data_IF_823622312435
#
_entry.id   IF_823622312435
#
_cell.length_a   1.000
_cell.length_b   1.000
_cell.length_c   1.000
_cell.angle_alpha   90.00
_cell.angle_beta   90.00
_cell.angle_gamma   90.00
#
_symmetry.space_group_name_H-M   'P 1'
#
loop_
_entity.id
_entity.type
_entity.pdbx_description
1 polymer ?
#
# COMPACT_ATOMS: atom_id res chain seq x y z
N UNK A 1 -35.34 6.40 0.14
CA UNK A 1 -35.31 5.08 0.00
C UNK A 1 -33.90 4.98 -1.12
N UNK A 2 -33.35 4.17 -0.97
CA UNK A 2 -31.76 4.39 -2.02
C UNK A 2 -31.72 3.58 -2.89
N UNK A 3 -31.35 3.35 -3.65
CA UNK A 3 -31.63 2.10 -5.21
C UNK A 3 -29.78 1.80 -4.98
N UNK A 4 -28.96 1.97 -4.07
CA UNK A 4 -27.95 1.34 -4.34
C UNK A 4 -27.39 0.28 -3.48
N UNK A 5 -27.99 0.15 -2.29
CA UNK A 5 -28.25 -0.84 -1.42
C UNK A 5 -28.41 -2.39 -2.03
N UNK A 6 -28.93 -2.27 -2.95
CA UNK A 6 -30.19 -3.38 -3.75
C UNK A 6 -28.70 -4.16 -4.79
N UNK A 7 -28.04 -3.28 -5.34
CA UNK A 7 -26.90 -3.65 -6.29
C UNK A 7 -25.72 -4.02 -5.90
N UNK A 8 -25.57 -3.88 -4.41
CA UNK A 8 -24.16 -4.33 -3.69
C UNK A 8 -24.20 -5.62 -3.19
N UNK A 9 -25.53 -6.04 -3.01
CA UNK A 9 -25.68 -7.28 -1.90
C UNK A 9 -25.41 -8.20 -3.11
N UNK A 10 -26.11 -8.28 -4.35
CA UNK A 10 -25.98 -9.42 -5.17
C UNK A 10 -24.65 -10.28 -6.15
N UNK A 11 -23.88 -8.91 -5.84
CA UNK A 11 -22.24 -9.31 -6.34
C UNK A 11 -21.21 -10.00 -5.32
N UNK A 12 -21.33 -10.03 -4.44
CA UNK A 12 -20.96 -10.89 -3.46
C UNK A 12 -21.32 -11.73 -2.78
N UNK A 13 -22.13 -12.28 -2.73
CA UNK A 13 -23.09 -13.84 -2.87
C UNK A 13 -22.28 -14.62 -3.83
N UNK A 14 -22.10 -14.19 -5.31
CA UNK A 14 -21.28 -15.20 -6.60
C UNK A 14 -19.96 -15.45 -6.29
N UNK A 15 -19.70 -14.45 -5.34
CA UNK A 15 -17.69 -14.54 -5.11
C UNK A 15 -17.31 -15.47 -3.95
N UNK A 16 -18.34 -15.55 -2.91
CA UNK A 16 -17.71 -16.37 -1.98
C UNK A 16 -18.09 -18.11 -2.61
N UNK A 17 -19.07 -17.84 -3.06
CA UNK A 17 -19.17 -19.36 -3.73
C UNK A 17 -18.57 -20.34 -4.89
N UNK A 18 -17.82 -19.40 -5.68
CA UNK A 18 -16.66 -19.68 -6.05
C UNK A 18 -15.43 -19.67 -5.60
N UNK A 19 -15.22 -19.48 -4.71
CA UNK A 19 -13.92 -19.40 -3.92
C UNK A 19 -13.89 -20.80 -2.88
N UNK A 20 -15.07 -21.24 -2.50
CA UNK A 20 -15.43 -22.16 -1.99
C UNK A 20 -15.58 -23.45 -2.53
N UNK A 21 -15.49 -23.50 -4.03
CA UNK A 21 -15.23 -24.82 -5.07
C UNK A 21 -13.97 -24.79 -5.50
N UNK A 22 -13.00 -23.69 -5.80
CA UNK A 22 -12.09 -23.52 -6.03
C UNK A 22 -11.00 -23.96 -5.05
N UNK A 23 -11.48 -23.68 -3.39
CA UNK A 23 -10.41 -24.19 -2.35
C UNK A 23 -10.80 -26.17 -2.11
N UNK A 24 -12.31 -26.08 -2.44
CA UNK A 24 -12.65 -27.76 -2.17
C UNK A 24 -11.68 -28.73 -3.51
N UNK A 25 -11.32 -28.20 -4.87
CA UNK A 25 -10.91 -28.52 -5.64
C UNK A 25 -9.24 -28.84 -5.67
N UNK A 26 -8.75 -27.58 -4.70
CA UNK A 26 -7.38 -27.91 -4.22
C UNK A 26 -6.97 -28.90 -3.35
N UNK A 27 -8.59 -28.89 -2.32
CA UNK A 27 -7.80 -30.03 -1.27
C UNK A 27 -8.16 -31.74 -1.50
N UNK A 28 -9.32 -31.61 -2.55
CA UNK A 28 -9.16 -32.80 -3.32
C UNK A 28 -7.95 -33.85 -4.03
N UNK A 29 -7.26 -32.58 -4.58
CA UNK A 29 -5.94 -32.77 -5.15
C UNK A 29 -4.78 -32.85 -4.55
N UNK A 30 -4.57 -32.32 -3.19
CA UNK A 30 -4.04 -32.63 -1.91
C UNK A 30 -4.17 -34.46 -1.46
N UNK A 31 -5.44 -34.78 -1.58
CA UNK A 31 -5.91 -36.17 -0.83
C UNK A 31 -5.74 -37.28 -1.78
N UNK A 32 -5.33 -37.03 -2.79
CA UNK A 32 -5.26 -37.80 -4.26
C UNK A 32 -3.48 -38.13 -4.88
N UNK A 33 -2.59 -37.46 -4.02
CA UNK A 33 -1.63 -37.55 -4.19
C UNK A 33 -0.65 -38.15 -3.41
N UNK A 34 -1.26 -38.52 -2.06
CA UNK A 34 -0.84 -39.69 -1.21
C UNK A 34 1.29 -39.22 -0.71
N UNK A 35 1.27 -38.36 0.48
CA UNK A 35 2.45 -38.43 0.70
C UNK A 35 2.33 -37.90 2.38
N UNK A 36 3.14 -38.71 3.15
CA UNK A 36 3.07 -38.68 4.87
C UNK A 36 2.70 -37.50 4.90
N UNK A 37 2.15 -37.48 6.08
CA UNK A 37 1.57 -36.03 6.54
C UNK A 37 2.40 -35.10 8.22
N UNK A 38 3.57 -35.25 7.94
CA UNK A 38 4.33 -34.61 8.74
C UNK A 38 5.35 -33.28 8.18
N UNK A 39 5.55 -33.29 6.77
CA UNK A 39 6.44 -32.43 6.48
C UNK A 39 5.95 -30.91 5.33
N UNK A 40 4.55 -31.17 5.38
CA UNK A 40 4.19 -30.32 3.96
C UNK A 40 3.37 -28.70 5.08
N UNK A 41 4.73 -27.88 5.76
CA UNK A 41 4.78 -26.91 6.25
C UNK A 41 5.84 -25.87 5.92
N UNK A 42 6.76 -26.32 5.06
CA UNK A 42 7.93 -25.11 4.70
C UNK A 42 8.11 -25.09 3.00
N UNK A 43 7.25 -25.98 2.51
CA UNK A 43 7.40 -25.91 1.13
C UNK A 43 5.99 -24.93 0.22
N UNK A 44 5.11 -24.34 0.72
CA UNK A 44 4.21 -23.23 0.58
C UNK A 44 4.47 -22.25 0.99
N UNK A 45 6.01 -22.26 0.82
CA UNK A 45 6.62 -20.69 1.25
C UNK A 45 7.09 -19.69 0.16
N UNK A 46 7.04 -20.60 -0.96
CA UNK A 46 8.36 -19.60 -1.89
C UNK A 46 6.93 -19.49 -3.44
N UNK A 47 5.75 -19.85 -3.62
CA UNK A 47 5.09 -19.16 -4.80
C UNK A 47 3.34 -18.36 -4.68
N UNK A 48 3.93 -17.90 -3.78
CA UNK A 48 3.24 -15.96 -3.68
C UNK A 48 4.05 -15.28 -3.22
N UNK A 49 5.14 -15.08 -4.31
CA UNK A 49 5.75 -13.99 -4.14
C UNK A 49 4.88 -12.82 -4.93
N UNK A 50 4.35 -12.19 -4.62
CA UNK A 50 4.10 -10.25 -4.89
C UNK A 50 2.82 -10.08 -4.61
N UNK A 51 2.53 -8.55 -4.18
CA UNK A 51 1.26 -8.15 -3.40
C UNK A 51 1.39 -8.45 -2.13
N UNK A 52 1.82 -8.63 -0.92
CA UNK A 52 1.29 -7.60 0.20
C UNK A 52 2.65 -7.15 1.29
N UNK A 53 3.09 -6.10 0.65
CA UNK A 53 3.92 -5.50 1.56
C UNK A 53 3.48 -3.64 1.55
N UNK A 54 2.01 -3.14 1.99
CA UNK A 54 1.42 -1.79 2.20
C UNK A 54 0.70 -1.99 3.64
N UNK A 55 1.31 -2.47 4.48
CA UNK A 55 0.59 -2.14 5.79
C UNK A 55 1.23 -1.44 6.90
N UNK A 56 2.20 -0.51 6.45
CA UNK A 56 2.99 0.69 6.89
C UNK A 56 2.89 1.80 6.25
N UNK A 57 2.43 2.20 4.54
CA UNK A 57 2.13 3.04 4.03
C UNK A 57 1.40 3.83 3.84
N UNK A 58 -0.01 3.56 4.91
CA UNK A 58 -0.74 4.66 4.93
C UNK A 58 -0.74 5.58 5.80
N UNK A 59 0.49 6.28 6.75
CA UNK A 59 -0.26 6.85 7.36
C UNK A 59 1.20 7.70 7.26
N UNK A 60 2.28 7.76 6.73
CA UNK A 60 3.42 8.94 6.64
C UNK A 60 2.83 10.15 5.90
N UNK A 61 2.13 11.19 7.04
CA UNK A 61 1.69 12.31 6.59
C UNK A 61 3.11 13.50 5.72
N UNK A 62 3.19 13.05 4.68
CA UNK A 62 3.88 14.22 3.56
C UNK A 62 3.44 14.97 3.17
N UNK A 63 4.30 16.62 3.28
CA UNK A 63 3.53 17.90 2.29
C UNK A 63 2.41 18.17 3.54
N UNK A 64 2.55 19.88 3.09
CA UNK A 64 1.30 20.48 3.26
C UNK A 64 -0.25 20.04 3.13
N UNK A 65 -0.47 19.28 1.90
CA UNK A 65 -1.30 18.87 1.51
C UNK A 65 -1.85 17.74 2.10
N UNK A 66 -1.48 16.82 2.84
CA UNK A 66 -1.33 15.53 3.65
C UNK A 66 -1.48 14.43 2.68
N UNK A 67 -1.23 14.60 1.21
CA UNK A 67 -1.21 13.65 0.18
C UNK A 67 -0.30 12.47 -0.19
N UNK A 68 -0.80 11.89 -0.78
CA UNK A 68 0.04 10.34 -0.94
C UNK A 68 1.24 11.12 -1.61
N UNK A 69 3.07 10.47 -1.68
CA UNK A 69 3.97 10.77 -2.01
C UNK A 69 4.03 10.96 -3.33
N UNK A 70 3.11 11.08 -4.52
CA UNK A 70 2.93 10.96 -5.74
C UNK A 70 4.11 12.36 -6.38
N UNK A 71 4.62 11.92 -7.46
CA UNK A 71 5.18 13.06 -8.33
C UNK A 71 6.04 13.52 -8.43
N UNK A 72 6.48 14.92 -8.37
CA UNK A 72 8.11 15.03 -7.87
C UNK A 72 7.92 15.99 -6.79
N UNK A 73 9.11 15.48 -5.80
CA UNK A 73 9.25 16.34 -4.43
C UNK A 73 10.74 16.46 -4.12
N UNK A 74 10.66 17.00 -3.23
CA UNK A 74 11.72 17.98 -2.60
C UNK A 74 11.88 17.32 -1.13
N UNK A 75 13.02 16.98 -0.78
CA UNK A 75 13.26 17.04 0.48
C UNK A 75 13.41 17.93 1.77
N UNK A 76 12.98 17.94 2.81
CA UNK A 76 13.38 19.23 3.21
C UNK A 76 14.57 18.80 4.48
N UNK A 77 16.12 19.31 4.44
CA UNK A 77 17.32 18.96 5.20
C UNK A 77 17.15 19.65 6.58
N UNK A 78 15.48 20.07 7.23
CA UNK A 78 15.87 19.77 8.83
C UNK A 78 15.67 18.74 9.33
N UNK A 79 16.72 18.93 10.34
CA UNK A 79 16.51 17.95 11.44
C UNK A 79 15.53 17.26 12.03
N UNK A 80 14.85 18.16 12.50
CA UNK A 80 13.44 17.49 13.57
C UNK A 80 12.30 17.70 12.14
N UNK A 81 12.29 17.82 10.84
CA UNK A 81 10.96 18.10 10.18
C UNK A 81 9.78 17.33 10.37
N UNK A 82 9.01 17.50 10.34
CA UNK A 82 8.14 16.00 10.84
C UNK A 82 7.36 15.83 9.24
N UNK A 83 7.86 16.10 8.02
CA UNK A 83 6.75 15.43 7.36
C UNK A 83 8.05 15.51 5.92
N UNK A 84 9.08 15.69 5.83
CA UNK A 84 10.44 15.72 5.70
C UNK A 84 10.44 15.77 4.17
N UNK A 85 9.04 15.36 3.00
CA UNK A 85 8.93 15.62 1.78
C UNK A 85 7.61 16.61 1.05
N UNK A 86 8.00 16.96 0.44
CA UNK A 86 6.85 18.00 -0.11
C UNK A 86 6.99 18.29 -1.71
N UNK A 87 5.71 17.98 -2.37
CA UNK A 87 5.25 18.10 -3.76
C UNK A 87 5.73 19.75 -4.12
N UNK A 88 6.57 19.74 -5.37
CA UNK A 88 6.89 21.06 -5.79
C UNK A 88 5.77 21.77 -6.19
N UNK A 89 4.71 21.49 -6.17
CA UNK A 89 3.00 22.54 -6.72
C UNK A 89 2.83 23.08 -5.23
N UNK A 90 3.25 22.37 -4.34
CA UNK A 90 3.00 22.64 -2.76
C UNK A 90 3.42 23.84 -2.27
N UNK A 91 4.77 23.67 -2.40
CA UNK A 91 6.23 24.61 -1.97
C UNK A 91 6.69 25.62 -3.02
N UNK A 92 5.65 25.95 -4.27
CA UNK A 92 5.78 26.64 -5.18
C UNK A 92 7.24 26.37 -6.22
N UNK A 93 7.85 25.28 -5.90
CA UNK A 93 9.11 24.46 -6.99
C UNK A 93 8.80 24.40 -8.14
N UNK A 94 9.32 24.79 -9.30
CA UNK A 94 9.13 24.71 -10.61
C UNK A 94 10.19 23.42 -11.31
N UNK A 95 11.44 23.32 -10.65
CA UNK A 95 12.30 22.60 -10.81
C UNK A 95 12.99 22.19 -9.28
N UNK A 96 13.64 21.06 -9.48
CA UNK A 96 14.59 21.05 -8.23
C UNK A 96 15.29 22.11 -8.12
N UNK A 97 15.54 22.69 -6.56
CA UNK A 97 16.46 23.68 -5.96
C UNK A 97 18.09 23.31 -6.98
N UNK A 98 18.42 24.21 -7.21
CA UNK A 98 20.20 24.39 -7.29
C UNK A 98 20.79 24.14 -6.28
N UNK A 99 20.13 24.35 -5.15
CA UNK A 99 20.90 24.79 -4.13
C UNK A 99 21.29 23.03 -3.64
N UNK A 100 22.58 22.53 -2.64
CA UNK A 100 22.91 22.04 -2.45
C UNK A 100 21.69 21.42 -0.91
N UNK A 101 20.95 22.28 -0.03
CA UNK A 101 20.04 21.57 0.49
C UNK A 101 18.71 22.96 0.07
N UNK A 102 17.88 22.53 1.14
CA UNK A 102 16.08 22.81 0.78
C UNK A 102 15.46 22.57 2.27
N UNK A 103 15.09 23.99 2.63
CA UNK A 103 14.18 24.07 4.27
C UNK A 103 12.62 24.55 3.54
N UNK A 104 11.58 23.37 4.30
CA UNK A 104 10.45 24.00 3.99
C UNK A 104 9.97 25.29 5.21
N UNK A 105 8.81 26.20 4.41
CA UNK A 105 8.73 26.89 5.62
C UNK A 105 8.83 27.12 7.25
N UNK A 106 8.03 25.88 7.71
CA UNK A 106 8.06 25.38 9.03
C UNK A 106 9.68 25.41 9.76
N UNK A 107 10.94 24.86 8.78
CA UNK A 107 11.99 24.68 9.34
C UNK A 107 12.64 26.01 9.13
N UNK A 108 12.19 26.60 7.96
CA UNK A 108 13.13 28.17 7.96
C UNK A 108 12.60 28.92 9.58
N UNK A 109 11.43 29.03 9.72
CA UNK A 109 11.11 29.51 11.00
C UNK A 109 11.41 29.03 12.36
N UNK A 110 12.03 28.40 12.42
CA UNK A 110 12.54 27.16 13.49
C UNK A 110 14.11 27.68 13.39
N UNK A 111 14.69 28.94 12.67
CA UNK A 111 16.35 28.61 12.71
C UNK A 111 16.53 30.04 13.14
#
# INVERSE_FOLDING_TARGET
MNNTEQNQASEQEGRESQEAEAAAELLRAVEEAGSDEEEVKEEVKEEVKEEDQDEEVKDRVYCYCNGPGTGRMVACDGARCVREWFHFRCVGLKTAPTTKRWYCDDCLMLG
#
